data_IF_319124448530
#
_entry.id   IF_319124448530
#
_cell.length_a   1.000
_cell.length_b   1.000
_cell.length_c   1.000
_cell.angle_alpha   90.00
_cell.angle_beta   90.00
_cell.angle_gamma   90.00
#
_symmetry.space_group_name_H-M   'P 1'
#
loop_
_entity.id
_entity.type
_entity.pdbx_description
1 polymer ?
#
# COMPACT_ATOMS: atom_id res chain seq x y z
N UNK A 1 -17.43 -23.96 0.45
CA UNK A 1 -16.21 -23.13 1.15
C UNK A 1 -15.13 -23.10 0.66
N UNK A 2 -14.43 -22.14 0.24
CA UNK A 2 -13.07 -21.70 -0.27
C UNK A 2 -11.94 -22.88 0.63
N UNK A 3 -11.09 -23.79 0.04
CA UNK A 3 -10.11 -24.40 1.29
C UNK A 3 -9.61 -23.53 1.47
N UNK A 4 -9.02 -24.02 2.50
CA UNK A 4 -7.65 -23.66 3.64
C UNK A 4 -6.84 -22.86 2.52
N UNK A 5 -6.33 -23.64 1.88
CA UNK A 5 -4.98 -23.32 0.98
C UNK A 5 -5.31 -22.13 -0.18
N UNK A 6 -7.05 -22.30 -0.46
CA UNK A 6 -6.80 -21.34 -1.46
C UNK A 6 -7.39 -20.14 -0.97
N UNK A 7 -7.20 -19.82 0.25
CA UNK A 7 -7.11 -18.24 1.51
C UNK A 7 -6.22 -18.03 1.64
N UNK A 8 -5.04 -18.63 1.98
CA UNK A 8 -3.56 -18.77 2.09
C UNK A 8 -3.03 -17.93 1.09
N UNK A 9 -3.38 -18.73 -0.47
CA UNK A 9 -2.98 -18.89 -1.54
C UNK A 9 -3.27 -16.33 -1.72
N UNK A 10 -4.72 -16.72 -1.37
CA UNK A 10 -5.17 -15.22 -1.72
C UNK A 10 -4.52 -14.32 -1.09
N UNK A 11 -4.52 -14.32 0.47
CA UNK A 11 -3.50 -14.14 1.76
C UNK A 11 -2.12 -13.73 1.03
N UNK A 12 -1.06 -14.73 0.52
CA UNK A 12 0.10 -14.21 -0.10
C UNK A 12 0.16 -13.63 -1.13
N UNK A 13 -0.50 -14.23 -2.22
CA UNK A 13 -0.90 -13.16 -3.81
C UNK A 13 -1.14 -11.90 -2.95
N UNK A 14 -2.30 -11.35 -2.47
CA UNK A 14 -2.50 -10.00 -2.10
C UNK A 14 -1.25 -9.45 -1.04
N UNK A 15 -0.32 -10.19 -0.15
CA UNK A 15 0.35 -9.64 0.37
C UNK A 15 1.64 -9.01 -0.42
N UNK A 16 1.72 -10.15 -1.28
CA UNK A 16 2.65 -9.84 -2.40
C UNK A 16 2.55 -8.95 -3.96
N UNK A 17 1.44 -8.11 -4.17
CA UNK A 17 1.06 -7.58 -5.13
C UNK A 17 0.94 -6.06 -5.05
N UNK A 18 0.69 -5.74 -3.42
CA UNK A 18 0.25 -4.86 -2.82
C UNK A 18 1.15 -3.80 -2.80
N UNK A 19 2.56 -4.06 -2.75
CA UNK A 19 3.59 -2.91 -2.41
C UNK A 19 4.70 -3.32 -3.87
N UNK A 20 4.09 -3.70 -4.69
CA UNK A 20 5.27 -3.66 -6.47
C UNK A 20 4.88 -2.64 -6.67
N UNK A 21 5.36 -1.78 -6.43
CA UNK A 21 5.14 -0.42 -7.05
C UNK A 21 6.15 0.46 -7.36
N UNK A 22 6.40 0.37 -8.60
CA UNK A 22 7.89 1.10 -9.47
C UNK A 22 8.17 2.36 -9.16
N UNK A 23 7.60 3.25 -8.91
CA UNK A 23 7.58 4.65 -8.37
C UNK A 23 8.04 4.70 -6.87
N UNK A 24 8.18 4.11 -6.09
CA UNK A 24 8.58 4.20 -4.63
C UNK A 24 9.98 4.53 -4.31
N UNK A 25 10.91 4.52 -5.33
CA UNK A 25 12.33 4.74 -4.78
C UNK A 25 12.64 6.03 -5.73
N UNK A 26 12.05 6.21 -6.29
CA UNK A 26 11.76 7.58 -7.35
C UNK A 26 10.99 8.75 -7.31
N UNK A 27 9.69 8.78 -6.89
CA UNK A 27 8.72 9.56 -6.31
C UNK A 27 9.24 10.90 -5.62
N UNK A 28 10.17 10.74 -4.92
CA UNK A 28 11.09 12.02 -4.46
C UNK A 28 11.57 12.69 -5.58
N UNK A 29 12.62 12.03 -6.16
CA UNK A 29 13.08 12.50 -7.94
C UNK A 29 11.73 13.08 -8.62
N UNK A 30 11.20 12.65 -8.99
CA UNK A 30 9.77 13.35 -9.68
C UNK A 30 9.34 14.11 -9.10
N UNK A 31 9.39 14.34 -7.78
CA UNK A 31 8.30 15.56 -7.28
C UNK A 31 9.05 16.92 -7.50
N UNK A 32 10.81 16.61 -7.06
CA UNK A 32 11.90 18.04 -7.47
C UNK A 32 12.12 18.22 -8.85
N UNK A 33 11.68 17.41 -9.67
CA UNK A 33 12.11 17.38 -11.52
C UNK A 33 10.79 18.20 -11.15
N UNK A 34 9.63 17.64 -10.78
CA UNK A 34 8.08 18.99 -10.84
C UNK A 34 8.30 20.37 -10.32
N UNK A 35 9.20 20.24 -9.31
CA UNK A 35 9.22 21.77 -8.83
C UNK A 35 9.16 22.10 -7.35
N UNK A 36 8.66 20.95 -6.97
CA UNK A 36 8.61 20.88 -5.35
C UNK A 36 9.88 20.94 -4.57
N UNK A 37 10.01 22.08 -3.45
CA UNK A 37 10.87 22.32 -2.62
C UNK A 37 11.20 20.75 -1.72
N UNK A 38 12.69 20.68 -1.64
CA UNK A 38 13.11 19.71 -0.03
C UNK A 38 11.98 20.26 1.01
N UNK A 39 12.03 21.13 1.26
CA UNK A 39 10.92 21.42 2.36
C UNK A 39 9.31 20.95 2.10
N UNK A 40 9.18 21.60 0.67
CA UNK A 40 7.49 21.01 -0.29
C UNK A 40 7.22 19.41 0.08
N UNK A 41 8.55 18.53 -0.26
CA UNK A 41 8.33 17.37 -0.04
C UNK A 41 8.47 16.90 1.71
N UNK A 42 8.91 17.51 2.60
CA UNK A 42 8.62 17.23 4.03
C UNK A 42 7.77 17.35 4.53
N UNK A 43 6.72 18.53 3.98
CA UNK A 43 5.53 18.54 4.14
C UNK A 43 4.26 17.73 3.26
N UNK A 44 4.80 16.93 2.32
CA UNK A 44 4.12 15.84 1.90
C UNK A 44 4.12 14.86 2.41
N UNK A 45 5.34 14.21 2.92
CA UNK A 45 5.25 13.40 3.93
C UNK A 45 4.77 13.41 5.32
N UNK A 46 4.85 14.68 5.64
CA UNK A 46 4.11 15.09 7.47
C UNK A 46 2.40 14.57 6.89
N UNK A 47 1.91 15.09 5.41
CA UNK A 47 0.52 15.07 5.32
C UNK A 47 0.27 13.47 5.63
N UNK A 48 1.09 12.69 4.54
CA UNK A 48 0.81 11.13 4.64
C UNK A 48 0.52 10.64 5.76
N UNK A 49 1.70 10.88 6.83
CA UNK A 49 1.85 10.53 8.18
C UNK A 49 0.72 10.88 8.64
N UNK A 50 0.45 11.90 8.65
CA UNK A 50 -1.02 12.53 9.27
C UNK A 50 -1.88 12.26 8.93
N UNK A 51 -2.00 11.93 7.86
CA UNK A 51 -3.54 10.86 7.36
C UNK A 51 -3.17 9.69 7.82
N UNK A 52 -2.64 8.96 7.52
CA UNK A 52 -2.33 7.36 8.61
C UNK A 52 -2.17 7.48 10.10
N UNK A 53 -1.90 8.21 10.35
CA UNK A 53 -2.47 8.68 11.97
C UNK A 53 -3.87 8.92 12.40
N UNK A 54 -4.27 9.25 11.69
CA UNK A 54 -5.43 9.95 12.17
C UNK A 54 -6.73 9.48 11.67
N UNK A 55 -6.38 8.48 10.49
CA UNK A 55 -7.27 7.41 10.18
C UNK A 55 -6.84 6.42 10.48
N UNK A 56 -5.86 5.49 11.19
CA UNK A 56 -5.50 4.01 11.66
C UNK A 56 -6.57 3.89 12.79
N UNK A 57 -7.21 4.51 13.45
CA UNK A 57 -8.23 4.72 14.88
C UNK A 57 -9.48 4.22 14.02
N UNK A 58 -10.38 4.96 13.24
CA UNK A 58 -11.35 4.54 12.42
C UNK A 58 -11.30 3.71 11.27
N UNK A 59 -10.06 3.63 10.78
CA UNK A 59 -9.71 2.07 10.18
C UNK A 59 -10.29 0.50 10.62
N UNK A 60 -9.70 1.28 12.00
CA UNK A 60 -9.60 -0.18 12.93
C UNK A 60 -11.17 -0.17 13.32
N UNK A 61 -11.95 0.76 13.72
CA UNK A 61 -13.18 0.38 13.80
C UNK A 61 -14.00 -0.23 12.87
N UNK A 62 -13.90 0.44 11.64
CA UNK A 62 -14.24 -0.05 9.99
C UNK A 62 -14.18 -1.63 9.90
N UNK A 63 -13.21 -1.79 10.00
CA UNK A 63 -12.44 -3.71 10.03
C UNK A 63 -13.06 -4.52 10.94
N UNK A 64 -13.75 -3.81 11.94
CA UNK A 64 -15.00 -4.77 13.01
C UNK A 64 -16.51 -4.45 12.52
N UNK A 65 -16.69 -3.34 12.26
CA UNK A 65 -17.99 -3.08 11.54
C UNK A 65 -18.62 -3.92 10.08
N UNK A 66 -17.22 -4.00 9.18
CA UNK A 66 -17.03 -3.76 7.77
C UNK A 66 -16.48 -5.37 7.58
N UNK A 67 -16.87 -5.48 6.05
CA UNK A 67 -16.04 -6.97 5.55
C UNK A 67 -14.67 -6.34 5.42
N UNK A 68 -13.86 -7.18 6.07
CA UNK A 68 -12.49 -7.04 6.36
C UNK A 68 -11.75 -7.11 4.62
N UNK A 69 -12.62 -7.86 4.14
CA UNK A 69 -12.03 -8.09 2.56
C UNK A 69 -12.45 -6.75 1.40
N UNK A 70 -13.89 -6.52 1.51
CA UNK A 70 -13.96 -5.13 0.99
C UNK A 70 -13.14 -3.96 1.16
N UNK A 71 -12.61 -4.08 2.81
CA UNK A 71 -11.96 -2.66 2.91
C UNK A 71 -10.44 -2.81 2.65
N UNK A 72 -9.81 -4.37 2.23
CA UNK A 72 -8.80 -4.50 1.79
C UNK A 72 -8.75 -3.79 -0.06
N UNK A 73 -9.74 -4.35 -0.61
CA UNK A 73 -9.92 -3.77 -1.88
C UNK A 73 -10.15 -2.62 -1.94
N UNK A 74 -11.02 -1.86 -1.14
CA UNK A 74 -11.30 -0.17 -1.15
C UNK A 74 -10.05 0.45 -1.14
N UNK A 75 -9.18 -0.24 -0.05
CA UNK A 75 -7.80 0.76 0.64
C UNK A 75 -6.91 0.24 -0.55
N UNK A 76 -7.05 -0.83 -1.56
CA UNK A 76 -5.94 -0.77 -2.77
C UNK A 76 -6.15 -0.13 -4.08
N UNK A 77 -8.16 0.34 -4.30
CA UNK A 77 -8.15 0.63 -5.09
C UNK A 77 -8.16 2.58 -4.99
N UNK A 78 -8.45 3.01 -3.88
CA UNK A 78 -7.76 4.42 -3.33
C UNK A 78 -6.47 5.02 -3.59
N UNK A 79 -5.35 3.42 -3.10
CA UNK A 79 -3.98 3.73 -3.15
C UNK A 79 -3.53 3.87 -4.35
N UNK A 80 -4.26 3.29 -5.55
CA UNK A 80 -4.17 3.34 -7.07
C UNK A 80 -4.71 4.75 -7.64
N UNK A 81 -5.60 5.50 -6.75
CA UNK A 81 -6.06 6.56 -6.86
C UNK A 81 -4.83 7.54 -6.89
N UNK A 82 -4.09 7.48 -5.69
CA UNK A 82 -2.97 8.22 -5.85
C UNK A 82 -2.17 8.88 -6.91
N UNK A 83 -1.73 7.40 -7.42
CA UNK A 83 -1.24 7.60 -8.79
C UNK A 83 -1.44 7.79 -10.04
N UNK A 84 -2.95 7.48 -10.02
CA UNK A 84 -3.37 8.64 -11.09
C UNK A 84 -3.27 9.94 -10.97
N UNK A 85 -3.88 10.59 -9.57
CA UNK A 85 -3.74 11.96 -9.50
C UNK A 85 -2.05 12.25 -9.17
N UNK A 86 -0.91 11.66 -9.26
CA UNK A 86 0.04 11.78 -9.65
C UNK A 86 0.94 12.40 -10.98
N UNK A 87 0.40 11.20 -11.52
CA UNK A 87 -0.02 11.33 -13.18
C UNK A 87 -0.92 12.01 -13.73
N UNK A 88 -2.38 12.66 -13.13
CA UNK A 88 -2.85 13.47 -14.09
C UNK A 88 -2.36 14.94 -13.71
N UNK A 89 -2.21 15.40 -12.42
CA UNK A 89 -1.91 16.71 -12.00
C UNK A 89 -0.16 16.45 -11.20
N UNK A 90 1.33 16.70 -11.80
CA UNK A 90 2.49 16.43 -11.68
C UNK A 90 2.45 18.06 -10.66
N UNK A 91 2.23 18.06 -9.82
CA UNK A 91 2.52 19.21 -9.30
C UNK A 91 2.36 19.06 -7.73
N UNK A 92 2.46 20.22 -6.77
CA UNK A 92 2.17 20.15 -5.45
C UNK A 92 1.23 19.63 -4.67
N UNK A 93 -0.05 19.73 -5.59
CA UNK A 93 -1.03 19.38 -4.87
C UNK A 93 -1.77 18.35 -5.09
N UNK A 94 -1.35 18.53 -6.72
CA UNK A 94 -1.77 16.72 -7.20
C UNK A 94 -0.49 15.85 -6.23
N UNK A 95 0.24 16.04 -5.81
CA UNK A 95 1.18 14.98 -5.25
C UNK A 95 0.74 15.17 -3.95
N UNK A 96 0.24 16.27 -3.23
CA UNK A 96 -0.32 15.99 -1.85
C UNK A 96 -2.02 14.91 -1.26
N UNK A 97 -2.82 15.65 -2.72
CA UNK A 97 -3.89 14.50 -2.94
C UNK A 97 -3.82 13.03 -2.69
N UNK A 98 -2.41 12.78 -3.59
CA UNK A 98 -2.39 11.34 -3.68
C UNK A 98 -1.52 10.68 -2.69
N UNK A 99 -0.65 11.69 -1.50
CA UNK A 99 -0.31 11.13 -0.55
C UNK A 99 -1.44 10.72 0.35
N UNK A 100 -2.47 12.19 0.56
CA UNK A 100 -3.53 11.77 1.08
C UNK A 100 -4.28 10.49 1.05
N UNK A 101 -4.51 9.80 -0.12
CA UNK A 101 -5.18 8.50 -0.60
C UNK A 101 -4.08 7.66 -0.46
N UNK A 102 -2.59 7.49 -0.35
CA UNK A 102 -1.94 6.64 0.15
C UNK A 102 -2.05 6.56 0.85
N UNK A 103 -1.90 7.21 2.13
CA UNK A 103 -1.87 7.44 3.65
C UNK A 103 -3.14 6.66 4.01
N UNK A 104 -4.44 7.16 3.48
CA UNK A 104 -6.00 6.44 3.54
C UNK A 104 -6.32 4.95 3.37
N UNK A 105 -5.49 4.89 1.92
CA UNK A 105 -5.95 3.53 1.61
C UNK A 105 -4.93 2.59 2.57
N UNK A 106 -3.60 2.63 2.87
CA UNK A 106 -3.19 2.14 3.69
C UNK A 106 -3.44 1.74 4.84
N UNK A 107 -4.17 2.76 5.59
CA UNK A 107 -4.74 2.20 6.82
C UNK A 107 -5.93 1.25 6.82
N UNK A 108 -7.15 1.52 6.00
CA UNK A 108 -8.08 0.36 5.35
C UNK A 108 -7.15 -0.92 5.09
N UNK A 109 -6.40 -0.67 4.50
CA UNK A 109 -4.89 -1.74 4.35
C UNK A 109 -4.85 -2.26 5.38
N UNK A 110 -4.02 -1.73 6.95
CA UNK A 110 -2.97 -2.63 7.68
C UNK A 110 -3.65 -3.45 8.42
N UNK A 111 -4.83 -2.59 9.69
CA UNK A 111 -5.56 -3.82 10.39
C UNK A 111 -6.42 -4.59 9.63
N UNK A 112 -7.12 -4.51 8.48
CA UNK A 112 -7.99 -5.33 8.16
C UNK A 112 -7.05 -6.33 7.63
N UNK A 113 -5.94 -6.28 6.98
CA UNK A 113 -5.24 -7.54 6.58
C UNK A 113 -4.36 -8.39 7.83
N UNK A 114 -3.93 -7.48 8.60
CA UNK A 114 -3.99 -8.45 10.00
C UNK A 114 -4.80 -9.42 10.74
N UNK A 115 -6.14 -8.83 10.70
CA UNK A 115 -6.91 -9.40 11.45
C UNK A 115 -7.63 -10.51 11.05
N UNK A 116 -7.35 -10.15 9.49
CA UNK A 116 -8.48 -11.24 8.40
C UNK A 116 -7.40 -12.44 8.34
N UNK A 117 -5.91 -12.64 8.95
CA UNK A 117 -5.09 -13.72 9.02
C UNK A 117 -5.46 -14.36 9.93
N UNK A 118 -5.13 -13.28 10.66
CA UNK A 118 -5.46 -13.66 12.43
C UNK A 118 -6.66 -14.57 12.90
N UNK A 119 -7.78 -14.31 12.46
CA UNK A 119 -9.17 -14.83 12.00
C UNK A 119 -9.43 -16.24 11.09
N UNK A 120 -8.19 -16.37 10.37
CA UNK A 120 -8.33 -17.25 9.55
C UNK A 120 -7.77 -18.59 10.27
N UNK A 121 -6.75 -17.83 10.75
CA UNK A 121 -5.78 -19.28 11.79
C UNK A 121 -6.86 -19.49 12.82
N UNK A 122 -7.03 -18.40 13.37
CA UNK A 122 -8.15 -19.01 14.57
C UNK A 122 -8.85 -19.83 13.95
N UNK A 123 -9.72 -19.98 12.81
CA UNK A 123 -11.00 -20.65 12.66
C UNK A 123 -10.39 -22.21 12.39
N UNK A 124 -9.08 -22.36 12.05
CA UNK A 124 -8.47 -23.56 12.06
C UNK A 124 -7.27 -24.40 13.29
N UNK A 125 -7.85 -23.17 14.26
CA UNK A 125 -6.82 -23.48 15.68
C UNK A 125 -5.56 -23.40 15.51
N UNK A 126 -5.09 -22.99 14.55
CA UNK A 126 -3.28 -22.48 14.16
C UNK A 126 -3.07 -21.50 14.36
N UNK A 127 -3.33 -20.93 15.52
CA UNK A 127 -3.37 -19.34 15.98
C UNK A 127 -1.51 -18.81 15.80
N UNK A 128 -0.85 -20.19 17.06
CA UNK A 128 0.54 -20.12 16.89
C UNK A 128 1.41 -19.92 15.66
N UNK A 129 0.89 -19.96 14.68
CA UNK A 129 1.82 -19.81 13.12
C UNK A 129 1.33 -18.50 12.80
N UNK A 130 0.38 -17.62 13.37
CA UNK A 130 0.26 -15.87 12.94
C UNK A 130 1.26 -15.73 12.59
N UNK A 131 3.12 -15.59 13.66
CA UNK A 131 3.93 -14.58 13.45
C UNK A 131 4.45 -15.43 12.11
N UNK A 132 4.71 -16.66 11.99
CA UNK A 132 5.37 -17.09 10.56
C UNK A 132 4.56 -16.85 9.66
N UNK A 133 3.79 -17.31 9.65
CA UNK A 133 2.92 -16.75 8.45
C UNK A 133 2.64 -15.10 7.30
N UNK A 134 2.38 -14.35 8.88
CA UNK A 134 2.47 -12.98 8.71
C UNK A 134 3.98 -12.97 8.14
N UNK A 135 4.88 -13.03 8.67
CA UNK A 135 6.58 -12.49 8.22
C UNK A 135 7.00 -13.46 6.92
N UNK A 136 6.19 -14.64 6.73
CA UNK A 136 6.29 -15.27 5.26
C UNK A 136 5.99 -14.25 4.03
N UNK A 137 4.28 -13.42 4.48
CA UNK A 137 3.96 -13.11 3.61
C UNK A 137 4.67 -11.77 3.31
N UNK A 138 5.02 -10.60 4.56
CA UNK A 138 5.75 -9.76 4.26
C UNK A 138 7.05 -10.25 3.75
N UNK A 139 8.05 -11.10 3.92
CA UNK A 139 8.98 -11.44 2.93
C UNK A 139 9.06 -11.57 1.72
N UNK A 140 7.52 -12.06 1.29
CA UNK A 140 7.16 -12.05 0.06
C UNK A 140 7.27 -10.71 -0.77
N UNK A 141 6.55 -10.28 0.02
CA UNK A 141 6.03 -8.37 -0.24
C UNK A 141 7.50 -7.84 -0.45
N UNK A 142 8.30 -7.71 0.66
CA UNK A 142 9.75 -7.11 0.40
C UNK A 142 10.22 -7.38 -1.03
N UNK A 143 10.00 -8.99 -1.34
CA UNK A 143 11.29 -9.41 -2.19
C UNK A 143 10.54 -9.09 -3.84
N UNK A 144 9.27 -8.69 -3.09
CA UNK A 144 8.75 -7.93 -4.85
C UNK A 144 8.80 -6.68 -4.88
N UNK A 145 8.72 -5.67 -3.66
CA UNK A 145 9.45 -4.42 -3.74
C UNK A 145 10.62 -4.09 -4.13
N UNK A 146 11.49 -5.18 -3.92
CA UNK A 146 12.93 -4.94 -4.81
C UNK A 146 13.13 -5.29 -5.90
N UNK A 147 12.13 -5.74 -6.46
CA UNK A 147 12.47 -6.39 -8.23
C UNK A 147 11.50 -4.76 -8.32
N UNK A 148 10.39 -4.62 -7.78
CA UNK A 148 9.55 -2.76 -8.57
C UNK A 148 10.69 -1.79 -8.35
N UNK A 149 11.61 -1.90 -7.55
CA UNK A 149 12.58 -0.98 -7.39
C UNK A 149 13.47 -1.20 -8.11
N UNK A 150 13.99 -1.99 -8.86
CA UNK A 150 14.84 -2.65 -9.83
C UNK A 150 13.86 -2.12 -11.45
N UNK A 151 13.07 -2.53 -11.32
CA UNK A 151 11.84 -2.09 -12.66
C UNK A 151 12.28 -0.46 -12.78
N UNK A 152 11.49 -0.43 -11.72
CA UNK A 152 11.32 1.38 -11.60
C UNK A 152 12.74 2.15 -12.33
N UNK A 153 14.05 1.73 -11.33
CA UNK A 153 15.26 1.82 -11.91
C UNK A 153 15.58 1.90 -13.45
N UNK A 154 15.30 1.08 -14.33
CA UNK A 154 15.15 0.72 -15.51
C UNK A 154 14.22 1.59 -16.20
N UNK A 155 12.79 1.75 -15.92
CA UNK A 155 11.71 2.16 -16.66
C UNK A 155 11.95 3.21 -16.86
N UNK A 156 12.85 4.64 -15.72
CA UNK A 156 12.51 6.06 -15.48
C UNK A 156 13.41 6.27 -16.82
N UNK A 157 14.57 5.54 -17.36
CA UNK A 157 14.96 6.11 -19.31
C UNK A 157 14.17 6.53 -19.55
N UNK A 158 12.79 5.94 -20.01
CA UNK A 158 11.57 6.50 -20.48
C UNK A 158 10.60 7.35 -20.18
N UNK A 159 10.87 7.89 -19.30
CA UNK A 159 10.18 9.30 -18.63
C UNK A 159 9.25 8.45 -17.19
N UNK A 160 8.74 9.41 -16.19
CA UNK A 160 7.99 9.40 -15.77
C UNK A 160 6.54 8.37 -15.51
N UNK A 161 5.68 8.49 -16.88
CA UNK A 161 4.62 8.02 -16.84
C UNK A 161 4.90 6.29 -17.16
N UNK A 162 5.74 5.91 -17.37
CA UNK A 162 6.21 4.56 -17.41
C UNK A 162 6.26 3.62 -15.98
N UNK A 163 6.60 4.80 -14.95
CA UNK A 163 6.82 4.18 -13.86
C UNK A 163 6.15 4.22 -13.30
N UNK A 164 5.02 5.48 -13.15
CA UNK A 164 3.37 5.50 -12.68
C UNK A 164 2.59 4.15 -12.68
N UNK A 165 2.95 3.19 -14.09
CA UNK A 165 1.69 2.57 -14.33
C UNK A 165 2.07 1.16 -13.27
#
# INVERSE_FOLDING_TARGET
MRSPRQILFAFYWNGCVRDIIPIYPLYAVMFIDHGVSPLGLSVLLALWATVAFVFEIPSGAWADRFSRKWLIVIGAVIKGAAFIAWWLRPDFFGFALGFFFWGFGSTLRSGAWEALLHDTLKSWGREQEFGRRYGQATGLATFGVVIADLAGGLLIVFGYDLVLL
#
